data_IF_530553215817
#
_entry.id   IF_530553215817
#
_cell.length_a   1.000
_cell.length_b   1.000
_cell.length_c   1.000
_cell.angle_alpha   90.00
_cell.angle_beta   90.00
_cell.angle_gamma   90.00
#
_symmetry.space_group_name_H-M   'P 1'
#
loop_
_entity.id
_entity.type
_entity.pdbx_description
1 polymer ?
#
# COMPACT_ATOMS: atom_id res chain seq x y z
N UNK A 1 -9.72 -3.20 12.20
CA UNK A 1 -10.76 -2.83 13.52
C UNK A 1 -9.30 -2.85 14.35
N UNK A 2 -7.69 -3.42 14.52
CA UNK A 2 -7.03 -3.36 15.23
C UNK A 2 -5.88 -1.92 15.32
N UNK A 3 -5.93 -1.61 14.30
CA UNK A 3 -5.33 -0.25 13.78
C UNK A 3 -6.38 0.77 14.31
N UNK A 4 -7.30 0.63 14.86
CA UNK A 4 -8.16 1.99 15.49
C UNK A 4 -8.07 1.90 16.96
N UNK A 5 -8.13 0.48 17.67
CA UNK A 5 -7.80 0.09 18.82
C UNK A 5 -6.69 0.82 19.28
N UNK A 6 -5.74 0.59 18.58
CA UNK A 6 -4.33 0.48 18.78
C UNK A 6 -4.23 2.20 19.24
N UNK A 7 -4.50 2.96 18.07
CA UNK A 7 -4.63 4.84 18.39
C UNK A 7 -4.86 5.11 19.53
N UNK A 8 -6.39 4.31 19.65
CA UNK A 8 -7.03 4.49 21.02
C UNK A 8 -6.00 4.20 22.38
N UNK A 9 -5.88 3.08 22.66
CA UNK A 9 -4.72 2.58 23.37
C UNK A 9 -3.16 3.59 23.95
N UNK A 10 -2.97 3.83 22.55
CA UNK A 10 -2.06 4.76 22.02
C UNK A 10 -2.13 6.48 22.93
N UNK A 11 -3.49 6.75 22.71
CA UNK A 11 -3.92 7.94 23.19
C UNK A 11 -4.13 7.90 24.63
N UNK A 12 -4.55 6.69 25.37
CA UNK A 12 -4.69 6.84 26.91
C UNK A 12 -3.46 6.55 27.93
N UNK A 13 -2.38 5.74 27.08
CA UNK A 13 -1.31 5.80 27.41
C UNK A 13 -0.19 6.70 28.02
N UNK A 14 -0.76 7.97 26.49
CA UNK A 14 -0.36 9.07 26.30
C UNK A 14 -0.57 9.91 27.86
N UNK A 15 -1.85 10.07 27.59
CA UNK A 15 -2.37 10.74 28.50
C UNK A 15 -2.19 10.21 29.98
N UNK A 16 -2.39 9.25 30.39
CA UNK A 16 -2.20 8.19 31.76
C UNK A 16 -0.58 8.76 32.35
N UNK A 17 0.38 8.69 31.54
CA UNK A 17 2.06 8.94 31.54
C UNK A 17 2.14 10.29 31.44
N UNK A 18 1.25 10.76 31.07
CA UNK A 18 1.28 12.33 30.92
C UNK A 18 0.98 12.84 32.37
N UNK A 19 -0.23 12.46 32.95
CA UNK A 19 -0.50 12.94 34.17
C UNK A 19 0.17 12.37 35.64
N UNK A 20 1.27 10.70 35.47
CA UNK A 20 1.74 10.64 36.52
C UNK A 20 3.21 10.50 36.01
N UNK A 21 3.54 11.24 35.66
CA UNK A 21 5.08 11.55 35.23
C UNK A 21 6.21 10.13 35.16
N UNK A 22 5.18 9.30 34.77
CA UNK A 22 6.34 7.91 35.02
C UNK A 22 6.87 7.74 33.23
N UNK A 23 8.03 7.04 33.64
CA UNK A 23 8.40 6.81 32.18
C UNK A 23 7.86 5.34 32.05
N UNK A 24 7.72 4.73 33.13
CA UNK A 24 7.23 3.04 33.16
C UNK A 24 5.61 2.79 32.62
N UNK A 25 5.76 2.56 31.32
CA UNK A 25 4.53 2.96 30.70
C UNK A 25 4.68 1.16 31.01
N UNK A 26 4.50 0.14 31.47
CA UNK A 26 4.06 -1.16 31.59
C UNK A 26 3.45 -1.12 32.66
N UNK A 27 3.70 -0.26 33.79
CA UNK A 27 2.65 -0.45 34.69
C UNK A 27 1.48 0.74 34.85
N UNK A 28 1.28 0.79 33.93
CA UNK A 28 0.15 1.78 33.49
C UNK A 28 -1.01 0.74 32.51
N UNK A 29 -0.43 0.08 31.44
CA UNK A 29 -1.58 -0.74 30.78
C UNK A 29 -2.38 -1.44 31.95
N UNK A 30 -2.10 -2.03 32.96
CA UNK A 30 -3.50 -2.48 33.60
C UNK A 30 -4.51 -1.50 33.39
N UNK A 31 -4.19 -0.35 34.00
CA UNK A 31 -5.17 1.25 33.97
C UNK A 31 -5.74 0.84 32.75
N UNK A 32 -4.99 1.11 31.55
CA UNK A 32 -5.49 1.48 29.91
C UNK A 32 -6.72 0.62 29.76
N UNK A 33 -6.13 -0.68 30.14
CA UNK A 33 -6.71 -1.83 29.21
C UNK A 33 -8.11 -2.13 30.06
N UNK A 34 -8.35 -1.82 31.50
CA UNK A 34 -9.70 -1.53 32.48
C UNK A 34 -10.33 -0.58 31.90
N UNK A 35 -10.04 0.94 31.19
CA UNK A 35 -10.58 1.99 30.59
C UNK A 35 -11.02 1.86 29.59
N UNK A 36 -10.51 0.97 28.91
CA UNK A 36 -10.82 0.71 27.03
C UNK A 36 -11.83 -0.57 27.16
N UNK A 37 -11.75 -1.38 28.33
CA UNK A 37 -12.79 -2.54 28.43
C UNK A 37 -14.27 -2.20 28.77
N UNK A 38 -13.99 -1.06 30.05
CA UNK A 38 -14.82 -0.28 30.58
C UNK A 38 -15.99 0.77 29.43
N UNK A 39 -14.97 1.08 28.60
CA UNK A 39 -15.86 2.16 27.64
C UNK A 39 -16.81 1.61 26.75
N UNK A 40 -17.84 2.87 26.68
CA UNK A 40 -19.08 2.89 25.52
C UNK A 40 -18.60 2.63 24.42
N UNK A 41 -18.81 1.64 23.40
CA UNK A 41 -18.40 2.22 22.47
C UNK A 41 -19.80 3.08 21.39
N UNK A 42 -19.37 4.09 20.73
CA UNK A 42 -20.74 5.22 20.45
C UNK A 42 -21.27 4.16 19.34
N UNK A 43 -20.87 3.30 18.61
CA UNK A 43 -21.40 2.24 17.76
C UNK A 43 -22.18 1.27 17.94
N UNK A 44 -21.99 1.23 19.07
CA UNK A 44 -23.15 -0.57 19.50
C UNK A 44 -23.81 0.46 21.23
N UNK A 45 -23.49 1.47 21.43
CA UNK A 45 -24.36 2.02 23.25
C UNK A 45 -23.75 1.28 24.12
N UNK A 46 -22.64 -0.02 24.25
CA UNK A 46 -22.31 -0.92 24.99
C UNK A 46 -20.50 -0.78 25.33
N UNK A 47 -20.89 -1.36 26.24
CA UNK A 47 -19.03 -1.73 26.64
C UNK A 47 -18.53 -3.31 26.03
N UNK A 48 -17.11 -3.71 26.02
CA UNK A 48 -16.98 -4.67 25.50
C UNK A 48 -17.05 -5.55 27.04
N UNK A 49 -17.32 -5.09 28.06
CA UNK A 49 -16.95 -5.93 29.00
C UNK A 49 -18.73 -5.94 29.68
N UNK A 50 -19.43 -5.29 28.75
CA UNK A 50 -20.76 -5.43 29.43
C UNK A 50 -21.30 -6.78 27.97
N UNK A 51 -20.72 -6.78 27.34
CA UNK A 51 -20.73 -8.28 26.24
C UNK A 51 -19.97 -9.29 26.78
N UNK A 52 -18.72 -8.94 27.48
CA UNK A 52 -18.11 -10.70 27.64
C UNK A 52 -18.92 -11.05 29.33
N UNK A 53 -19.36 -10.11 30.15
CA UNK A 53 -19.66 -10.25 31.73
C UNK A 53 -21.11 -10.16 31.63
N UNK A 54 -21.76 -9.72 31.44
CA UNK A 54 -22.73 -9.22 31.43
C UNK A 54 -23.39 -7.78 33.00
N UNK A 55 -22.31 -7.57 33.35
CA UNK A 55 -22.55 -6.57 34.35
C UNK A 55 -21.87 -5.53 33.67
N UNK A 56 -22.21 -4.20 33.95
CA UNK A 56 -21.56 -2.97 34.13
C UNK A 56 -20.62 -2.65 35.00
N UNK A 57 -19.75 -2.71 35.60
CA UNK A 57 -18.45 -2.42 36.57
C UNK A 57 -18.80 -1.19 37.23
N UNK A 58 -19.28 -0.12 36.43
CA UNK A 58 -19.92 1.26 37.05
C UNK A 58 -20.98 1.08 38.29
N UNK A 59 -21.46 0.13 38.82
CA UNK A 59 -22.35 0.25 39.60
C UNK A 59 -21.81 -0.95 41.09
N UNK A 60 -21.12 -1.21 40.98
CA UNK A 60 -19.84 -2.03 42.28
C UNK A 60 -19.92 -0.73 43.15
N UNK A 61 -20.93 -0.88 43.54
CA UNK A 61 -20.62 -0.25 45.25
C UNK A 61 -20.43 -1.40 45.64
N UNK A 62 -19.38 -1.35 47.02
CA UNK A 62 -18.93 -2.80 47.39
C UNK A 62 -20.17 -3.71 48.58
N UNK A 63 -20.67 -3.78 47.96
CA UNK A 63 -22.23 -4.42 48.50
C UNK A 63 -22.29 -5.96 48.80
N UNK A 64 -21.87 -6.84 48.11
CA UNK A 64 -21.77 -8.14 48.11
C UNK A 64 -20.36 -8.71 49.00
N UNK A 65 -20.40 -8.54 50.86
CA UNK A 65 -19.77 -8.80 51.18
C UNK A 65 -20.43 -10.52 51.66
N UNK A 66 -19.65 -11.17 51.21
CA UNK A 66 -19.46 -13.18 52.16
C UNK A 66 -20.58 -13.53 53.21
N UNK A 67 -21.50 -13.72 52.94
CA UNK A 67 -22.84 -14.91 53.40
C UNK A 67 -22.38 -16.43 53.21
N UNK A 68 -22.04 -16.96 53.84
CA UNK A 68 -22.19 -18.45 54.43
C UNK A 68 -23.27 -19.34 53.41
N UNK A 69 -22.60 -20.26 52.85
CA UNK A 69 -23.31 -21.25 51.71
C UNK A 69 -23.81 -22.39 52.37
N UNK A 70 -25.14 -22.21 51.84
CA UNK A 70 -26.33 -23.38 51.87
C UNK A 70 -26.71 -23.99 50.25
N UNK A 71 -26.61 -25.21 50.29
CA UNK A 71 -26.83 -26.02 49.19
C UNK A 71 -28.21 -25.28 48.24
N UNK A 72 -29.33 -24.53 49.21
CA UNK A 72 -30.05 -23.66 48.05
C UNK A 72 -29.63 -22.65 48.06
N UNK A 73 -28.29 -22.18 47.71
CA UNK A 73 -27.79 -21.44 46.81
C UNK A 73 -27.66 -21.94 45.36
N UNK A 74 -27.10 -22.94 45.14
CA UNK A 74 -26.61 -23.91 43.85
C UNK A 74 -28.00 -23.62 42.94
N UNK A 75 -29.26 -23.82 43.25
CA UNK A 75 -30.18 -23.62 42.13
C UNK A 75 -30.52 -22.24 42.18
N UNK A 76 -30.42 -21.42 42.60
CA UNK A 76 -30.71 -19.89 42.76
C UNK A 76 -29.23 -19.33 42.40
N UNK A 77 -28.01 -19.96 42.60
CA UNK A 77 -26.71 -19.45 41.84
C UNK A 77 -26.76 -20.21 39.83
N UNK A 78 -27.41 -21.04 39.85
CA UNK A 78 -28.11 -22.02 38.07
C UNK A 78 -28.77 -20.65 37.96
N UNK A 79 -29.98 -20.53 38.65
CA UNK A 79 -31.25 -19.68 37.91
C UNK A 79 -30.48 -18.43 37.49
N UNK A 80 -29.54 -17.60 38.61
CA UNK A 80 -29.07 -16.44 38.24
C UNK A 80 -28.01 -16.28 37.08
N UNK A 81 -27.34 -17.62 37.18
CA UNK A 81 -26.38 -17.66 35.79
C UNK A 81 -27.12 -17.84 34.36
N UNK A 82 -28.02 -18.09 34.35
CA UNK A 82 -29.56 -18.33 33.07
C UNK A 82 -29.98 -16.83 33.12
N UNK A 83 -30.57 -16.29 34.22
CA UNK A 83 -30.81 -15.01 33.54
C UNK A 83 -29.57 -13.91 33.22
N UNK A 84 -28.37 -14.22 33.75
CA UNK A 84 -27.36 -13.80 33.19
C UNK A 84 -26.89 -13.86 31.72
N UNK A 85 -26.96 -15.61 31.26
CA UNK A 85 -26.27 -15.69 29.76
C UNK A 85 -27.45 -15.36 28.91
N UNK A 86 -29.03 -15.01 29.81
CA UNK A 86 -29.84 -14.47 28.61
C UNK A 86 -29.98 -13.23 28.52
N UNK A 87 -29.49 -12.30 29.41
CA UNK A 87 -28.92 -10.63 29.25
C UNK A 87 -27.91 -10.68 28.23
N UNK A 88 -26.55 -11.66 28.41
CA UNK A 88 -25.74 -11.63 27.44
C UNK A 88 -26.38 -12.02 25.99
N UNK A 89 -26.72 -12.79 25.85
CA UNK A 89 -27.45 -13.05 24.46
C UNK A 89 -28.29 -11.74 24.08
N UNK A 90 -28.65 -10.99 25.09
CA UNK A 90 -29.81 -10.15 24.20
C UNK A 90 -29.09 -8.97 24.03
N UNK A 91 -28.40 -8.26 25.32
CA UNK A 91 -27.24 -7.44 24.98
C UNK A 91 -26.50 -7.72 23.51
N UNK A 92 -25.97 -8.99 23.41
CA UNK A 92 -24.60 -9.13 22.00
C UNK A 92 -26.06 -8.73 20.93
N UNK A 93 -27.05 -9.22 20.90
CA UNK A 93 -27.97 -9.54 19.74
C UNK A 93 -28.67 -7.71 19.15
N UNK A 94 -28.69 -7.12 20.56
CA UNK A 94 -28.89 -5.74 20.40
C UNK A 94 -27.73 -4.95 19.71
N UNK A 95 -26.31 -5.52 20.36
CA UNK A 95 -25.51 -4.22 19.50
C UNK A 95 -25.33 -4.43 18.51
N UNK A 96 -24.75 -6.14 17.84
CA UNK A 96 -25.19 -6.50 16.47
C UNK A 96 -26.48 -6.05 15.72
N UNK A 97 -27.68 -6.08 15.92
CA UNK A 97 -28.69 -5.04 14.91
C UNK A 97 -28.12 -4.04 15.07
N UNK A 98 -27.87 -2.73 16.30
CA UNK A 98 -27.29 -1.34 15.68
C UNK A 98 -25.95 -1.50 14.92
N UNK A 99 -24.92 -2.07 15.28
CA UNK A 99 -23.95 -2.29 14.57
C UNK A 99 -24.70 -2.34 13.00
N UNK A 100 -25.34 -3.24 12.63
CA UNK A 100 -25.78 -3.53 11.56
C UNK A 100 -26.29 -2.00 10.67
N UNK A 101 -27.28 -1.77 11.49
CA UNK A 101 -28.04 -0.47 11.14
C UNK A 101 -27.21 0.60 10.50
N UNK A 102 -26.27 0.85 11.47
CA UNK A 102 -25.29 1.48 11.02
C UNK A 102 -24.29 1.57 9.96
N UNK A 103 -23.76 0.50 9.32
CA UNK A 103 -22.79 -0.20 8.05
C UNK A 103 -24.11 -0.29 7.60
N UNK A 104 -25.43 -0.50 7.44
CA UNK A 104 -26.42 -0.26 6.10
C UNK A 104 -26.41 1.60 5.83
N UNK A 105 -26.45 1.90 7.23
CA UNK A 105 -26.47 3.62 6.58
C UNK A 105 -24.87 4.20 6.19
N UNK A 106 -24.18 3.44 6.16
CA UNK A 106 -23.06 4.20 5.56
C UNK A 106 -22.69 3.52 3.85
N UNK A 107 -23.68 2.67 3.70
CA UNK A 107 -23.40 2.11 2.26
C UNK A 107 -24.48 2.67 1.33
N UNK A 108 -24.62 3.97 1.47
CA UNK A 108 -25.36 4.73 0.50
C UNK A 108 -23.80 5.72 -0.37
N UNK A 109 -23.17 5.49 -0.06
CA UNK A 109 -21.87 5.99 -1.02
C UNK A 109 -21.88 5.07 -2.30
N UNK A 110 -22.18 5.59 -3.33
CA UNK A 110 -22.06 5.09 -4.99
C UNK A 110 -20.56 3.88 -5.07
N UNK A 111 -20.61 2.57 -4.70
CA UNK A 111 -19.52 1.86 -4.66
C UNK A 111 -18.25 2.62 -5.69
N UNK A 112 -17.26 2.73 -6.17
CA UNK A 112 -16.51 2.90 -6.96
C UNK A 112 -16.17 1.14 -8.12
N UNK A 113 -17.26 0.95 -9.22
CA UNK A 113 -17.37 -0.29 -9.70
C UNK A 113 -16.43 -0.26 -10.68
N UNK A 114 -15.27 -0.73 -9.70
CA UNK A 114 -14.12 -0.95 -11.03
C UNK A 114 -14.53 -2.62 -11.57
N UNK A 115 -14.64 -2.36 -13.25
CA UNK A 115 -14.47 -3.73 -14.45
C UNK A 115 -13.15 -4.14 -14.48
N UNK A 116 -13.71 -5.34 -14.82
CA UNK A 116 -12.34 -6.16 -15.45
C UNK A 116 -12.23 -5.32 -17.14
N UNK A 117 -10.96 -5.17 -17.48
CA UNK A 117 -10.27 -4.48 -18.52
C UNK A 117 -10.40 -3.23 -18.75
N UNK A 118 -11.03 -2.65 -17.50
CA UNK A 118 -10.58 -1.12 -16.89
C UNK A 118 -9.41 -0.86 -17.01
N UNK A 119 -9.23 0.86 -16.90
CA UNK A 119 -8.10 1.22 -16.99
C UNK A 119 -7.67 2.12 -15.16
N UNK A 120 -6.69 1.95 -14.90
CA UNK A 120 -6.84 2.57 -13.42
C UNK A 120 -5.69 3.43 -13.28
N UNK A 121 -5.53 4.08 -12.03
CA UNK A 121 -4.43 4.45 -11.53
C UNK A 121 -5.03 3.79 -10.16
N UNK A 122 -3.32 3.73 -9.65
CA UNK A 122 -3.42 3.32 -8.19
C UNK A 122 -2.04 3.96 -7.63
N UNK A 123 -2.55 3.69 -6.32
CA UNK A 123 -1.82 5.00 -4.95
C UNK A 123 -0.18 4.55 -5.06
N UNK A 124 0.35 5.07 -4.95
CA UNK A 124 1.44 5.14 -4.78
C UNK A 124 1.76 5.13 -2.78
N UNK A 125 2.29 4.24 -2.00
CA UNK A 125 2.92 3.87 -1.20
C UNK A 125 3.56 5.14 -0.52
N UNK A 126 3.64 5.94 0.68
CA UNK A 126 3.85 7.18 1.02
C UNK A 126 5.36 6.99 1.51
N UNK A 127 5.52 6.51 1.58
CA UNK A 127 7.41 5.66 2.47
C UNK A 127 8.09 5.56 0.75
N UNK A 128 7.61 4.92 -0.20
CA UNK A 128 8.28 4.77 -1.32
C UNK A 128 8.05 5.43 -2.48
N UNK A 129 7.62 6.70 -2.14
CA UNK A 129 7.62 7.51 -3.19
C UNK A 129 8.37 8.89 -3.05
N UNK A 130 8.98 9.06 -4.28
CA UNK A 130 9.65 10.33 -4.04
C UNK A 130 9.17 11.73 -3.99
N UNK A 131 9.78 12.51 -4.07
CA UNK A 131 9.65 13.91 -3.46
C UNK A 131 8.70 14.71 -4.79
N UNK A 132 8.96 14.39 -6.23
CA UNK A 132 8.44 14.92 -7.14
C UNK A 132 7.62 13.78 -7.88
N UNK A 133 7.49 12.47 -7.64
CA UNK A 133 6.76 11.51 -7.58
C UNK A 133 5.02 11.79 -7.77
N UNK A 134 4.15 11.89 -8.90
CA UNK A 134 2.67 11.85 -8.53
C UNK A 134 2.51 10.72 -7.67
N UNK A 135 1.33 11.24 -6.51
CA UNK A 135 0.57 10.27 -6.03
C UNK A 135 -0.01 8.97 -6.32
N UNK A 136 -0.30 9.46 -8.02
CA UNK A 136 -1.37 8.14 -8.48
C UNK A 136 -0.06 7.90 -9.82
N UNK A 137 -0.21 6.41 -9.73
CA UNK A 137 0.62 5.89 -10.97
C UNK A 137 -0.28 5.68 -11.98
N UNK A 138 -0.03 5.29 -13.03
CA UNK A 138 -0.85 4.24 -14.07
C UNK A 138 -0.73 5.04 -15.33
N UNK A 139 -1.67 4.86 -16.25
CA UNK A 139 -2.79 3.90 -16.40
C UNK A 139 -2.66 2.55 -16.43
N UNK A 140 -3.02 1.82 -15.62
CA UNK A 140 -3.26 0.03 -15.53
C UNK A 140 -3.91 -0.52 -15.96
N UNK A 141 -4.07 -1.74 -16.41
CA UNK A 141 -4.95 -2.20 -16.81
C UNK A 141 -5.98 -3.18 -15.68
N UNK A 142 -6.88 -3.40 -15.47
CA UNK A 142 -7.71 -4.27 -14.54
C UNK A 142 -7.60 -5.72 -15.18
N UNK A 143 -7.04 -6.88 -15.07
CA UNK A 143 -7.08 -8.49 -15.47
C UNK A 143 -7.94 -8.97 -14.83
N UNK A 144 -8.07 -9.36 -13.74
CA UNK A 144 -8.98 -9.84 -12.98
C UNK A 144 -9.24 -9.33 -11.23
N UNK A 145 -10.34 -10.09 -11.13
CA UNK A 145 -10.24 -9.75 -9.46
C UNK A 145 -9.49 -10.67 -8.84
N UNK A 146 -9.34 -10.47 -7.32
CA UNK A 146 -8.19 -11.33 -6.98
C UNK A 146 -9.01 -12.36 -6.27
N UNK A 147 -8.67 -13.52 -6.16
CA UNK A 147 -9.36 -14.83 -5.47
C UNK A 147 -9.72 -14.71 -3.82
N UNK A 148 -8.81 -13.60 -3.33
CA UNK A 148 -8.28 -13.63 -1.57
C UNK A 148 -9.50 -13.08 -1.18
N UNK A 149 -9.84 -11.71 -1.76
CA UNK A 149 -10.58 -10.42 -1.30
C UNK A 149 -11.79 -9.86 -2.60
N UNK A 150 -13.15 -9.97 -2.50
CA UNK A 150 -13.98 -9.68 -3.36
C UNK A 150 -13.23 -8.14 -3.74
N UNK A 151 -12.96 -7.28 -3.00
CA UNK A 151 -12.71 -6.00 -3.40
C UNK A 151 -11.31 -5.47 -3.67
N UNK A 152 -10.59 -6.40 -3.76
CA UNK A 152 -9.58 -6.66 -4.52
C UNK A 152 -9.02 -7.16 -6.18
N UNK A 153 -8.26 -6.64 -6.80
CA UNK A 153 -8.34 -6.59 -8.05
C UNK A 153 -6.51 -7.05 -8.51
N UNK A 154 -6.59 -7.39 -9.56
CA UNK A 154 -5.33 -7.58 -10.21
C UNK A 154 -4.78 -7.05 -11.59
N UNK A 155 -3.92 -5.86 -11.00
CA UNK A 155 -3.67 -5.28 -11.98
C UNK A 155 -2.21 -5.10 -12.90
N UNK A 156 -2.25 -4.88 -14.29
CA UNK A 156 -0.93 -5.17 -14.95
C UNK A 156 -0.63 -3.90 -15.25
N UNK A 157 0.51 -3.84 -15.24
CA UNK A 157 1.74 -2.97 -15.70
C UNK A 157 1.71 -3.23 -17.20
N UNK A 158 1.00 -2.09 -17.89
CA UNK A 158 1.24 -2.42 -19.51
C UNK A 158 2.91 -1.90 -20.04
N UNK A 159 3.96 -1.75 -19.52
CA UNK A 159 4.93 -1.53 -19.32
C UNK A 159 6.00 -2.61 -19.12
N UNK A 160 6.24 -2.72 -17.93
CA UNK A 160 6.41 -3.94 -17.23
C UNK A 160 5.92 -5.33 -17.53
N UNK A 161 5.01 -5.70 -17.91
CA UNK A 161 4.01 -6.61 -17.56
C UNK A 161 3.97 -7.17 -16.37
N UNK A 162 4.22 -6.67 -15.11
CA UNK A 162 4.52 -7.10 -13.60
C UNK A 162 3.01 -7.14 -13.23
N UNK A 163 2.78 -7.82 -12.40
CA UNK A 163 1.12 -7.87 -12.32
C UNK A 163 1.02 -7.69 -10.54
N UNK A 164 0.34 -6.95 -10.17
CA UNK A 164 -0.36 -6.44 -8.78
C UNK A 164 -1.34 -6.83 -8.07
N UNK A 165 -1.25 -6.90 -6.63
CA UNK A 165 -2.65 -7.26 -6.39
C UNK A 165 -3.07 -5.60 -5.06
N UNK A 166 -4.48 -4.99 -5.78
CA UNK A 166 -4.61 -3.36 -4.94
C UNK A 166 -5.89 -4.02 -4.20
N UNK A 167 -6.13 -3.73 -3.39
CA UNK A 167 -7.48 -3.44 -2.92
C UNK A 167 -8.42 -1.59 -3.05
N UNK A 168 -9.32 -2.15 -3.88
CA UNK A 168 -10.29 -0.90 -4.59
C UNK A 168 -10.21 0.12 -4.01
N UNK A 169 -9.86 0.79 -2.79
CA UNK A 169 -9.55 2.08 -2.19
C UNK A 169 -8.49 2.66 -2.43
N UNK A 170 -7.34 1.29 -3.36
CA UNK A 170 -6.23 2.27 -3.41
C UNK A 170 -6.00 2.31 -4.96
N UNK A 171 -7.06 2.15 -5.81
CA UNK A 171 -7.61 2.40 -7.56
C UNK A 171 -8.57 3.36 -7.67
N UNK A 172 -8.14 4.35 -8.58
CA UNK A 172 -8.89 5.51 -9.05
C UNK A 172 -9.59 5.09 -10.68
N UNK A 173 -10.52 4.99 -11.27
CA UNK A 173 -10.69 4.80 -12.32
C UNK A 173 -10.18 5.72 -13.45
N UNK A 174 -9.15 5.54 -14.33
CA UNK A 174 -8.60 6.47 -15.22
C UNK A 174 -10.09 7.11 -16.18
N UNK A 175 -10.40 8.05 -16.49
CA UNK A 175 -11.27 8.98 -17.15
C UNK A 175 -10.73 9.07 -18.68
N UNK A 176 -11.61 8.60 -19.57
CA UNK A 176 -11.15 8.45 -20.92
C UNK A 176 -10.71 7.34 -21.49
N UNK A 177 -11.01 7.48 -23.10
CA UNK A 177 -10.19 6.13 -24.21
C UNK A 177 -8.82 5.89 -23.87
N UNK A 178 -8.61 4.98 -23.30
CA UNK A 178 -6.81 4.00 -22.84
C UNK A 178 -6.54 3.43 -24.07
N UNK A 179 -5.51 3.67 -24.89
CA UNK A 179 -4.96 2.35 -25.27
C UNK A 179 -3.72 1.79 -25.23
N UNK A 180 -3.25 0.68 -25.45
CA UNK A 180 -2.03 0.02 -24.61
C UNK A 180 -1.24 0.87 -25.03
N UNK A 181 -0.98 1.51 -26.10
CA UNK A 181 0.35 2.36 -26.28
C UNK A 181 0.64 3.73 -25.63
N UNK A 182 -0.73 4.02 -25.25
CA UNK A 182 -1.02 5.18 -24.60
C UNK A 182 -0.51 4.87 -23.18
N UNK A 183 -0.95 3.92 -22.65
CA UNK A 183 -0.76 3.35 -21.25
C UNK A 183 0.60 3.23 -21.09
N UNK A 184 0.85 2.69 -21.78
CA UNK A 184 2.84 2.34 -21.85
C UNK A 184 3.72 4.14 -21.33
N UNK A 185 2.90 5.08 -22.29
CA UNK A 185 4.13 6.28 -22.43
C UNK A 185 3.65 6.77 -21.19
N UNK A 186 2.28 6.82 -20.70
CA UNK A 186 1.95 7.54 -19.28
C UNK A 186 2.57 6.83 -18.06
N UNK A 187 3.18 5.15 -18.17
CA UNK A 187 3.26 4.39 -17.60
C UNK A 187 5.07 4.81 -17.04
N UNK A 188 5.67 4.98 -18.10
CA UNK A 188 7.02 4.69 -18.16
C UNK A 188 7.59 6.67 -17.87
N UNK A 189 6.77 7.60 -18.00
CA UNK A 189 6.63 9.21 -17.61
C UNK A 189 6.83 9.02 -15.64
N UNK A 190 6.26 8.37 -15.23
CA UNK A 190 5.73 8.17 -14.17
C UNK A 190 6.73 7.33 -13.08
N UNK A 191 8.14 6.52 -14.53
CA UNK A 191 9.40 5.67 -13.75
C UNK A 191 10.38 6.94 -14.06
N UNK A 192 10.12 8.17 -14.85
CA UNK A 192 11.05 8.99 -15.17
C UNK A 192 11.88 8.37 -16.65
N UNK A 193 10.89 6.96 -17.18
CA UNK A 193 11.81 6.55 -18.33
C UNK A 193 11.26 7.38 -19.50
N UNK A 194 12.30 7.97 -20.37
CA UNK A 194 11.73 8.35 -21.82
C UNK A 194 12.03 8.04 -22.55
N UNK A 195 11.29 7.26 -23.44
CA UNK A 195 11.11 6.89 -24.38
C UNK A 195 11.64 7.54 -25.90
N UNK A 196 12.50 6.81 -27.11
CA UNK A 196 13.19 7.45 -27.60
C UNK A 196 12.76 7.31 -29.47
N UNK A 197 11.72 8.15 -29.97
CA UNK A 197 11.17 8.38 -31.28
C UNK A 197 12.52 7.97 -32.35
N UNK A 198 13.13 9.02 -32.52
CA UNK A 198 14.37 7.73 -33.64
C UNK A 198 15.69 8.38 -33.08
N UNK A 199 17.03 7.86 -33.57
CA UNK A 199 18.08 8.35 -33.05
C UNK A 199 18.65 9.61 -34.70
N UNK A 200 18.87 10.87 -34.15
CA UNK A 200 19.35 11.61 -35.15
C UNK A 200 20.56 11.38 -35.70
N UNK A 201 21.70 11.44 -34.96
CA UNK A 201 22.68 11.51 -35.13
C UNK A 201 23.68 10.29 -33.99
N UNK A 202 24.57 9.72 -34.90
CA UNK A 202 25.56 9.06 -33.68
C UNK A 202 27.71 9.81 -33.44
N UNK A 203 28.11 9.75 -32.70
CA UNK A 203 29.16 10.14 -32.71
C UNK A 203 30.22 9.11 -32.35
N UNK A 204 31.23 8.47 -32.84
CA UNK A 204 31.74 7.60 -32.89
C UNK A 204 33.49 8.44 -33.03
N UNK A 205 34.19 8.74 -31.88
CA UNK A 205 35.41 9.05 -31.84
C UNK A 205 36.44 7.46 -32.09
N UNK A 206 37.32 7.84 -33.10
CA UNK A 206 38.26 6.72 -33.52
C UNK A 206 39.04 6.23 -31.63
N UNK A 207 39.37 7.36 -30.85
CA UNK A 207 39.31 7.00 -29.20
C UNK A 207 38.88 5.86 -28.76
N UNK A 208 39.97 4.75 -28.23
CA UNK A 208 39.39 3.55 -27.54
C UNK A 208 38.47 3.79 -26.16
N UNK A 209 38.82 4.70 -25.84
CA UNK A 209 38.59 5.13 -24.54
C UNK A 209 37.38 6.18 -24.11
N UNK A 210 36.73 6.65 -25.34
CA UNK A 210 35.37 7.59 -25.55
C UNK A 210 34.47 6.68 -25.97
N UNK A 211 33.42 7.11 -24.59
CA UNK A 211 32.24 6.75 -24.48
C UNK A 211 31.64 6.81 -26.29
N UNK A 212 31.05 6.26 -26.84
CA UNK A 212 30.01 6.65 -28.03
C UNK A 212 29.08 7.48 -27.78
N UNK A 213 28.31 8.44 -28.69
CA UNK A 213 27.38 8.87 -28.20
C UNK A 213 26.43 9.00 -29.24
N UNK A 214 24.97 8.60 -29.04
CA UNK A 214 24.00 8.82 -29.61
C UNK A 214 23.39 10.63 -29.41
N UNK A 215 22.31 10.86 -30.16
CA UNK A 215 22.03 11.83 -30.22
C UNK A 215 19.96 11.46 -30.34
N UNK A 216 19.49 11.37 -29.32
CA UNK A 216 18.05 10.94 -29.22
C UNK A 216 17.18 12.12 -29.22
N UNK A 217 16.20 11.63 -30.16
CA UNK A 217 14.91 12.63 -29.93
C UNK A 217 14.14 11.67 -29.48
N UNK A 218 13.56 12.62 -28.46
CA UNK A 218 12.63 11.93 -27.51
C UNK A 218 11.41 11.87 -28.38
N UNK A 219 10.40 10.83 -27.74
CA UNK A 219 8.88 11.04 -28.09
C UNK A 219 7.97 11.80 -27.47
N UNK A 220 7.64 12.96 -28.16
CA UNK A 220 6.46 13.41 -27.32
C UNK A 220 7.20 15.37 -27.06
N UNK A 221 8.69 14.98 -27.82
CA UNK A 221 9.45 16.62 -27.07
C UNK A 221 9.71 17.16 -28.81
N UNK A 222 10.07 18.29 -28.58
CA UNK A 222 10.70 18.75 -29.75
C UNK A 222 12.02 18.67 -30.44
N UNK A 223 12.80 19.13 -31.31
CA UNK A 223 14.13 18.95 -31.89
C UNK A 223 15.11 19.66 -30.80
N UNK A 224 14.82 20.28 -30.61
CA UNK A 224 15.89 21.44 -29.33
C UNK A 224 15.65 20.49 -28.15
N UNK A 225 14.78 19.99 -27.75
CA UNK A 225 15.12 18.99 -27.15
C UNK A 225 16.19 18.13 -26.87
N UNK A 226 16.29 17.68 -28.26
CA UNK A 226 17.45 16.46 -28.85
C UNK A 226 19.15 16.31 -27.83
N UNK A 227 18.44 15.27 -26.84
CA UNK A 227 19.83 15.06 -25.86
C UNK A 227 20.86 14.29 -26.58
N UNK A 228 22.67 14.53 -26.26
CA UNK A 228 23.32 13.06 -26.18
C UNK A 228 23.22 12.29 -25.10
N UNK A 229 23.06 10.59 -25.39
CA UNK A 229 23.11 9.70 -24.05
C UNK A 229 23.70 8.86 -24.84
N UNK A 230 24.93 8.06 -23.51
CA UNK A 230 25.43 6.75 -23.43
C UNK A 230 24.63 5.93 -24.62
N UNK A 231 25.11 4.89 -25.61
CA UNK A 231 24.11 4.09 -25.97
C UNK A 231 23.62 2.41 -25.02
N UNK A 232 25.27 2.74 -23.85
CA UNK A 232 25.16 1.40 -23.08
C UNK A 232 24.50 1.72 -22.12
N UNK A 233 23.87 2.51 -21.75
CA UNK A 233 23.16 3.24 -20.57
C UNK A 233 21.75 1.99 -20.12
N UNK A 234 21.71 1.72 -19.06
CA UNK A 234 20.37 0.63 -19.22
C UNK A 234 19.43 1.28 -19.34
N UNK A 235 18.56 2.05 -19.51
CA UNK A 235 17.62 3.01 -20.29
C UNK A 235 17.63 2.62 -21.97
N UNK A 236 18.52 2.61 -22.64
CA UNK A 236 18.82 2.90 -23.90
C UNK A 236 18.96 1.65 -24.39
N UNK A 237 19.04 0.41 -23.60
CA UNK A 237 19.37 -0.69 -24.29
C UNK A 237 18.46 -1.69 -24.64
N UNK A 238 17.24 -1.29 -23.93
CA UNK A 238 15.47 -1.75 -24.12
C UNK A 238 14.99 -1.17 -25.58
N UNK A 239 15.46 0.15 -25.87
CA UNK A 239 14.65 1.09 -26.73
C UNK A 239 14.97 0.43 -28.21
N UNK A 240 14.04 0.05 -28.75
CA UNK A 240 13.47 -0.44 -30.69
C UNK A 240 14.32 0.32 -31.51
N UNK A 241 14.11 1.54 -31.21
CA UNK A 241 15.00 2.42 -32.50
C UNK A 241 16.29 2.34 -32.06
N UNK A 242 17.02 2.02 -31.26
CA UNK A 242 18.17 2.05 -31.12
C UNK A 242 18.61 0.52 -31.38
N UNK A 243 18.32 -0.29 -31.34
CA UNK A 243 18.75 -1.56 -32.48
C UNK A 243 18.34 -2.01 -33.46
N UNK A 244 17.34 -1.08 -34.13
CA UNK A 244 17.25 -1.10 -35.53
C UNK A 244 18.68 0.30 -36.37
N UNK A 245 18.73 1.10 -35.16
CA UNK A 245 19.96 2.32 -35.99
C UNK A 245 21.15 1.53 -36.07
N UNK A 246 21.57 0.40 -34.78
CA UNK A 246 22.35 -0.37 -34.79
C UNK A 246 22.60 -1.21 -35.82
N UNK A 247 21.85 -2.13 -36.43
CA UNK A 247 21.32 -2.65 -37.63
C UNK A 247 22.20 -1.95 -38.70
N UNK A 248 21.83 -0.56 -39.21
CA UNK A 248 21.99 0.36 -40.37
C UNK A 248 23.41 0.75 -39.74
N UNK A 249 24.09 1.03 -38.91
CA UNK A 249 25.51 1.41 -38.63
C UNK A 249 26.15 0.33 -37.73
N UNK A 250 27.07 -0.22 -38.76
CA UNK A 250 28.15 -1.49 -38.05
C UNK A 250 28.84 -0.30 -37.24
N UNK A 251 29.45 0.55 -37.80
CA UNK A 251 30.42 1.77 -37.19
C UNK A 251 29.97 2.01 -35.77
N UNK A 252 29.00 1.97 -35.34
CA UNK A 252 28.28 2.35 -34.40
C UNK A 252 28.69 1.26 -33.29
N UNK A 253 27.96 0.21 -33.88
CA UNK A 253 28.12 -1.57 -33.38
C UNK A 253 29.55 -1.79 -32.97
N UNK A 254 30.14 -1.76 -33.77
CA UNK A 254 31.28 -1.94 -33.08
C UNK A 254 32.24 -1.21 -32.25
N UNK A 255 32.18 0.23 -32.31
CA UNK A 255 32.39 1.04 -31.02
C UNK A 255 31.60 0.94 -29.67
N UNK A 256 30.28 0.33 -29.64
CA UNK A 256 29.91 -0.10 -28.54
C UNK A 256 30.24 -1.49 -28.02
N UNK A 257 30.64 -2.20 -28.88
CA UNK A 257 30.95 -3.58 -28.10
C UNK A 257 32.78 -2.82 -27.92
N UNK A 258 33.51 -3.06 -28.22
CA UNK A 258 34.83 -2.19 -27.96
C UNK A 258 34.61 -1.72 -26.55
N UNK A 259 34.24 -0.46 -26.21
CA UNK A 259 33.74 0.40 -25.38
C UNK A 259 32.91 -0.61 -24.20
N UNK A 260 32.27 -1.27 -23.96
CA UNK A 260 32.03 -2.26 -23.30
C UNK A 260 32.75 -3.12 -22.90
N UNK A 261 33.31 -4.03 -23.44
CA UNK A 261 34.95 -4.82 -23.15
C UNK A 261 35.81 -4.53 -22.21
N UNK A 262 36.22 -2.94 -22.57
CA UNK A 262 37.25 -2.24 -22.14
C UNK A 262 36.57 -1.76 -20.39
N UNK A 263 35.57 -1.18 -20.91
CA UNK A 263 34.74 -1.33 -19.31
C UNK A 263 34.87 -2.12 -18.61
N UNK A 264 34.65 -3.60 -18.67
CA UNK A 264 34.57 -4.90 -18.07
C UNK A 264 35.77 -5.12 -17.91
N UNK A 265 37.11 -4.63 -18.43
CA UNK A 265 38.43 -5.10 -17.82
C UNK A 265 38.83 -3.68 -17.01
N UNK A 266 38.67 -2.79 -17.10
CA UNK A 266 38.87 -1.95 -16.04
C UNK A 266 38.24 -1.97 -14.84
N UNK A 267 36.94 -2.85 -14.96
CA UNK A 267 36.09 -2.87 -13.86
C UNK A 267 36.62 -4.06 -13.15
N UNK A 268 37.32 -5.18 -13.73
CA UNK A 268 37.48 -6.31 -12.86
C UNK A 268 39.19 -6.28 -12.34
N UNK A 269 40.12 -4.96 -13.18
CA UNK A 269 41.10 -4.63 -12.60
C UNK A 269 41.30 -3.49 -11.22
N UNK A 270 39.84 -3.41 -11.30
CA UNK A 270 39.74 -2.19 -9.92
C UNK A 270 39.31 -3.39 -8.79
N UNK A 271 38.87 -4.38 -8.84
CA UNK A 271 38.49 -4.95 -8.06
C UNK A 271 39.62 -5.85 -7.48
N UNK A 272 40.56 -6.28 -8.21
CA UNK A 272 41.43 -7.33 -8.02
C UNK A 272 42.73 -6.14 -7.11
N UNK A 273 42.60 -5.04 -7.13
CA UNK A 273 43.47 -3.81 -6.48
C UNK A 273 42.92 -3.25 -5.48
N UNK A 274 41.54 -4.14 -5.07
CA UNK A 274 41.08 -3.44 -3.60
C UNK A 274 40.95 -4.99 -2.74
N UNK A 275 41.76 -6.05 -2.73
CA UNK A 275 42.07 -6.81 -1.88
C UNK A 275 43.46 -7.03 -1.71
#
# INVERSE_FOLDING_TARGET
MVERRNREVNRHLRDEMYQRQSKAWLSVLPTVQNIINQARATATSTSPWKLMVSRDQRGQDGSNLRGREDMTKVEQMVRGERERDTERKNAARKAYDDAKKKQEGHAKKTPTRVCVKAWVYVDRDAETREKYQLRWRGPLQVVKKAKTNQNSFVVRDPETNKTYVKHVAHLKLAEGEWDEEKAKIECAKDRMHTYIKEIVTHKVKKDVMRTPLVKCRWLGYEPSDDTWRDPTDEDMKSNVPLMQYRQLHPDLDEAISNYTDLKARLTSQSKDNQN
#
